data_IF_763539872411
#
_entry.id   IF_763539872411
#
_cell.length_a   1.000
_cell.length_b   1.000
_cell.length_c   1.000
_cell.angle_alpha   90.00
_cell.angle_beta   90.00
_cell.angle_gamma   90.00
#
_symmetry.space_group_name_H-M   'P 1'
#
loop_
_entity.id
_entity.type
_entity.pdbx_description
1 polymer ?
#
# COMPACT_ATOMS: atom_id res chain seq x y z
N UNK A 1 4.64 61.87 -47.87
CA UNK A 1 5.46 61.07 -48.94
C UNK A 1 6.01 59.88 -47.89
N UNK A 2 5.20 59.03 -47.66
CA UNK A 2 4.98 57.88 -48.28
C UNK A 2 6.33 56.83 -48.51
N UNK A 3 6.36 55.87 -47.91
CA UNK A 3 7.04 54.56 -48.14
C UNK A 3 8.76 54.70 -47.85
N UNK A 4 8.84 53.04 -47.23
CA UNK A 4 9.40 52.08 -47.83
C UNK A 4 10.37 51.84 -46.06
N UNK A 5 9.67 50.23 -45.68
CA UNK A 5 10.41 49.89 -44.38
C UNK A 5 10.19 48.34 -43.88
N UNK A 6 9.15 47.96 -44.84
CA UNK A 6 8.29 46.23 -44.46
C UNK A 6 8.99 45.12 -45.84
N UNK A 7 10.27 45.04 -45.36
CA UNK A 7 10.81 44.16 -46.78
C UNK A 7 12.07 43.34 -46.09
N UNK A 8 12.19 43.16 -44.39
CA UNK A 8 13.21 42.29 -44.17
C UNK A 8 12.97 41.05 -43.30
N UNK A 9 11.52 40.59 -43.07
CA UNK A 9 10.57 39.85 -42.24
C UNK A 9 10.32 38.53 -42.85
N UNK A 10 10.15 38.90 -44.30
CA UNK A 10 9.16 38.24 -45.19
C UNK A 10 10.57 36.98 -45.42
N UNK A 11 11.64 37.18 -45.85
CA UNK A 11 12.77 36.04 -46.39
C UNK A 11 13.40 35.05 -44.97
N UNK A 12 13.32 35.44 -43.73
CA UNK A 12 13.82 34.15 -43.12
C UNK A 12 12.41 33.33 -42.67
N UNK A 13 11.35 33.76 -42.84
CA UNK A 13 10.43 32.73 -42.55
C UNK A 13 9.74 31.90 -44.15
N UNK A 14 10.67 32.36 -45.23
CA UNK A 14 10.60 30.83 -46.42
C UNK A 14 11.62 29.95 -46.20
N UNK A 15 12.71 30.07 -45.01
CA UNK A 15 14.38 29.56 -44.93
C UNK A 15 13.48 28.70 -44.25
N UNK A 16 12.52 28.83 -43.19
CA UNK A 16 12.18 27.79 -42.45
C UNK A 16 11.25 27.00 -42.91
N UNK A 17 10.20 27.55 -43.95
CA UNK A 17 9.59 26.60 -44.75
C UNK A 17 10.24 25.73 -45.81
N UNK A 18 11.11 26.44 -46.47
CA UNK A 18 11.87 25.46 -47.20
C UNK A 18 12.89 24.24 -46.71
N UNK A 19 13.23 24.05 -45.45
CA UNK A 19 13.83 23.50 -44.49
C UNK A 19 12.45 22.26 -43.97
N UNK A 20 11.86 22.77 -43.59
CA UNK A 20 11.36 21.95 -43.07
C UNK A 20 10.37 20.70 -43.85
N UNK A 21 10.03 21.58 -45.13
CA UNK A 21 10.01 20.23 -46.74
C UNK A 21 10.97 19.58 -46.97
N UNK A 22 11.89 20.27 -46.75
CA UNK A 22 13.17 19.01 -47.13
C UNK A 22 13.51 17.59 -46.12
N UNK A 23 13.17 17.50 -44.71
CA UNK A 23 13.24 16.82 -44.21
C UNK A 23 11.92 15.97 -44.48
N UNK A 24 10.90 16.24 -44.59
CA UNK A 24 9.79 15.31 -45.36
C UNK A 24 9.48 14.41 -46.47
N UNK A 25 10.46 14.29 -47.31
CA UNK A 25 10.18 13.97 -48.57
C UNK A 25 11.15 12.65 -48.93
N UNK A 26 12.29 12.68 -48.11
CA UNK A 26 13.79 11.74 -48.07
C UNK A 26 13.23 10.35 -47.04
N UNK A 27 13.09 9.37 -46.64
CA UNK A 27 12.74 7.97 -45.65
C UNK A 27 13.88 7.70 -45.30
N UNK A 28 15.15 8.39 -45.42
CA UNK A 28 16.71 8.13 -44.72
C UNK A 28 16.81 9.46 -43.40
N UNK A 29 15.74 10.49 -44.03
CA UNK A 29 16.26 11.81 -43.26
C UNK A 29 15.38 11.33 -41.84
N UNK A 30 14.03 11.14 -42.30
CA UNK A 30 13.26 11.15 -40.83
C UNK A 30 13.37 9.82 -40.21
N UNK A 31 14.72 8.71 -40.99
CA UNK A 31 14.94 7.37 -40.14
C UNK A 31 16.31 8.24 -39.00
N UNK A 32 16.97 9.00 -39.58
CA UNK A 32 17.86 9.69 -38.65
C UNK A 32 17.29 10.55 -37.99
N UNK A 33 16.72 11.42 -38.21
CA UNK A 33 16.05 12.30 -36.88
C UNK A 33 15.14 11.76 -35.62
N UNK A 34 14.51 10.34 -36.57
CA UNK A 34 13.49 9.76 -35.25
C UNK A 34 14.98 9.11 -34.28
N UNK A 35 15.56 8.57 -35.25
CA UNK A 35 16.72 7.99 -34.33
C UNK A 35 17.54 8.63 -33.59
N UNK A 36 17.90 10.30 -33.61
CA UNK A 36 18.69 11.01 -32.78
C UNK A 36 17.57 11.83 -31.79
N UNK A 37 16.48 11.98 -32.41
CA UNK A 37 15.45 12.04 -30.98
C UNK A 37 15.29 10.96 -29.71
N UNK A 38 15.01 9.68 -30.80
CA UNK A 38 15.12 8.74 -29.64
C UNK A 38 16.12 8.71 -28.75
N UNK A 39 17.43 9.15 -29.31
CA UNK A 39 18.38 8.69 -28.11
C UNK A 39 18.60 10.34 -27.17
N UNK A 40 18.04 11.45 -27.70
CA UNK A 40 17.72 12.82 -26.52
C UNK A 40 16.62 12.24 -25.45
N UNK A 41 15.93 11.44 -26.11
CA UNK A 41 14.84 11.02 -25.27
C UNK A 41 15.29 9.70 -24.98
N UNK A 42 16.07 8.93 -24.70
CA UNK A 42 16.76 7.97 -24.44
C UNK A 42 17.14 7.83 -22.90
N UNK A 43 16.34 7.79 -22.13
CA UNK A 43 16.11 6.98 -21.23
C UNK A 43 17.52 6.52 -19.95
N UNK A 44 17.52 8.21 -19.11
CA UNK A 44 18.26 7.76 -18.20
C UNK A 44 17.78 7.41 -16.69
N UNK A 45 16.56 6.14 -17.21
CA UNK A 45 16.57 4.73 -16.22
C UNK A 45 17.85 4.30 -16.39
N UNK A 46 18.77 4.45 -15.26
CA UNK A 46 19.49 4.03 -14.65
C UNK A 46 19.22 2.52 -14.11
N UNK A 47 18.73 1.18 -14.71
CA UNK A 47 18.12 0.18 -14.36
C UNK A 47 19.31 -0.37 -13.31
N UNK A 48 19.57 0.40 -12.03
CA UNK A 48 20.64 -0.59 -11.15
C UNK A 48 19.53 -1.65 -11.24
N UNK A 49 20.82 -2.94 -11.41
CA UNK A 49 20.71 -4.21 -10.93
C UNK A 49 20.25 -4.11 -9.31
N UNK A 50 19.24 -4.74 -8.84
CA UNK A 50 18.76 -4.83 -7.76
C UNK A 50 20.04 -5.53 -6.95
N UNK A 51 21.26 -5.75 -7.09
CA UNK A 51 22.14 -6.63 -6.44
C UNK A 51 23.64 -5.54 -5.97
N UNK A 52 23.48 -4.60 -6.67
CA UNK A 52 24.50 -3.45 -7.11
C UNK A 52 23.98 -2.26 -5.80
N UNK A 53 23.73 -2.54 -4.20
CA UNK A 53 23.09 -1.32 -3.05
C UNK A 53 24.76 -1.67 -2.03
N UNK A 54 25.30 -0.22 -2.43
CA UNK A 54 26.18 -0.66 -1.21
C UNK A 54 25.54 -0.19 0.60
N UNK A 55 26.45 -0.71 1.40
CA UNK A 55 26.13 -1.29 3.08
C UNK A 55 24.97 -0.78 3.22
N UNK A 56 24.54 0.40 2.96
CA UNK A 56 23.78 1.44 3.25
C UNK A 56 22.64 1.89 2.67
N UNK A 57 22.03 0.95 1.50
CA UNK A 57 21.22 0.74 0.67
C UNK A 57 19.74 0.52 1.51
N UNK A 58 19.32 -0.06 2.22
CA UNK A 58 18.50 -0.38 3.23
C UNK A 58 18.02 0.54 3.89
N UNK A 59 18.61 2.04 3.55
CA UNK A 59 18.18 3.64 4.26
C UNK A 59 17.76 4.24 2.57
N UNK A 60 17.99 3.82 1.69
CA UNK A 60 18.59 4.56 0.11
C UNK A 60 16.70 4.30 -0.18
N UNK A 61 16.19 5.82 -0.36
CA UNK A 61 14.83 5.91 -1.17
C UNK A 61 14.20 5.19 -2.04
N UNK A 62 15.29 4.56 -2.75
CA UNK A 62 15.06 3.96 -3.81
C UNK A 62 15.14 2.46 -3.48
N UNK A 63 15.31 1.76 -2.77
CA UNK A 63 14.78 0.44 -2.01
C UNK A 63 13.65 0.73 -1.54
N UNK A 64 12.80 1.46 -1.31
CA UNK A 64 11.64 1.97 -0.32
C UNK A 64 10.13 2.33 -2.11
N UNK A 65 10.70 2.90 -2.81
CA UNK A 65 10.02 3.40 -3.62
C UNK A 65 9.29 2.46 -4.56
N UNK A 66 9.14 1.01 -4.70
CA UNK A 66 8.41 0.09 -5.02
C UNK A 66 7.52 -0.21 -4.29
N UNK A 67 7.35 0.15 -2.96
CA UNK A 67 6.32 -0.39 -1.49
C UNK A 67 5.23 0.86 -1.71
N UNK A 68 5.40 2.32 -2.24
CA UNK A 68 4.96 3.60 -2.44
C UNK A 68 4.69 4.04 -3.82
N UNK A 69 4.87 3.05 -4.55
CA UNK A 69 4.45 3.35 -5.84
C UNK A 69 3.20 2.48 -6.13
N UNK A 70 2.38 3.10 -5.78
CA UNK A 70 1.19 2.41 -5.63
C UNK A 70 -0.33 3.63 -6.27
N UNK A 71 -1.19 2.85 -7.46
CA UNK A 71 -2.08 3.59 -7.88
C UNK A 71 -3.09 3.33 -6.99
N UNK A 72 -4.40 4.29 -7.20
CA UNK A 72 -5.83 4.77 -6.18
C UNK A 72 -6.50 3.43 -6.30
N UNK A 73 -6.77 2.99 -7.60
CA UNK A 73 -7.46 2.00 -8.28
C UNK A 73 -6.90 0.08 -7.80
N UNK A 74 -5.62 0.45 -7.13
CA UNK A 74 -5.04 -0.93 -6.44
C UNK A 74 -5.84 -0.90 -5.17
N UNK A 75 -5.66 0.75 -4.59
CA UNK A 75 -6.22 0.42 -2.97
C UNK A 75 -7.26 0.10 -2.89
N UNK A 76 -8.49 0.39 -3.78
CA UNK A 76 -9.27 0.49 -3.81
C UNK A 76 -10.08 -1.04 -4.00
N UNK A 77 -9.04 -1.60 -5.16
CA UNK A 77 -9.32 -2.71 -5.08
C UNK A 77 -9.10 -3.62 -4.26
N UNK A 78 -7.77 -3.60 -3.58
CA UNK A 78 -7.48 -4.55 -2.40
C UNK A 78 -8.65 -4.16 -1.11
N UNK A 79 -9.03 -2.95 -0.52
CA UNK A 79 -9.99 -2.14 0.11
C UNK A 79 -11.53 -3.25 -0.32
N UNK A 80 -11.78 -3.21 -1.25
CA UNK A 80 -12.99 -4.09 -1.98
C UNK A 80 -12.49 -5.67 -1.65
N UNK A 81 -11.43 -5.84 -1.54
CA UNK A 81 -11.53 -7.32 -1.29
C UNK A 81 -11.54 -7.56 0.16
N UNK A 82 -10.94 -6.90 0.74
CA UNK A 82 -10.68 -6.91 2.07
C UNK A 82 -12.33 -6.62 3.14
N UNK A 83 -13.07 -5.80 2.34
CA UNK A 83 -13.90 -5.73 2.84
C UNK A 83 -15.44 -7.34 2.18
N UNK A 84 -15.34 -7.12 1.17
CA UNK A 84 -15.94 -8.63 0.91
C UNK A 84 -15.02 -9.50 0.69
N UNK A 85 -14.51 -9.76 1.74
CA UNK A 85 -13.66 -11.05 1.56
C UNK A 85 -14.72 -12.65 1.84
N UNK A 86 -16.10 -12.64 2.35
CA UNK A 86 -16.90 -13.71 2.15
C UNK A 86 -17.51 -14.06 1.06
N UNK A 87 -17.52 -13.05 -0.37
CA UNK A 87 -18.39 -12.64 -1.35
C UNK A 87 -17.01 -13.53 -2.55
N UNK A 88 -15.54 -13.67 -2.54
CA UNK A 88 -14.72 -14.04 -3.21
C UNK A 88 -13.85 -15.11 -2.95
N UNK A 89 -13.34 -15.96 -4.10
CA UNK A 89 -12.93 -17.05 -4.06
C UNK A 89 -11.06 -16.65 -3.79
N UNK A 90 -10.71 -15.45 -4.62
CA UNK A 90 -9.76 -15.41 -4.64
C UNK A 90 -8.62 -14.96 -3.58
N UNK A 91 -7.81 -15.37 -3.15
CA UNK A 91 -7.36 -15.76 -2.06
C UNK A 91 -6.55 -13.40 -2.05
N UNK A 92 -6.51 -13.00 -0.53
CA UNK A 92 -6.06 -12.28 -0.79
C UNK A 92 -4.38 -11.67 -0.80
N UNK A 93 -4.00 -13.21 -0.32
CA UNK A 93 -2.52 -12.99 -0.46
C UNK A 93 -1.82 -12.95 -1.34
N UNK A 94 -2.60 -13.94 -2.80
CA UNK A 94 -1.59 -14.11 -4.10
C UNK A 94 -2.18 -13.00 -5.24
N UNK A 95 -2.80 -11.88 -4.77
CA UNK A 95 -2.94 -10.34 -5.22
C UNK A 95 -1.74 -9.72 -5.03
N UNK A 96 -1.27 -9.98 -3.65
CA UNK A 96 -0.29 -8.74 -2.99
C UNK A 96 0.98 -9.50 -2.96
N UNK A 97 1.12 -10.56 -3.43
CA UNK A 97 2.60 -11.49 -3.55
C UNK A 97 3.41 -10.76 -4.42
N UNK A 98 2.73 -10.66 -5.62
CA UNK A 98 3.16 -9.77 -6.78
C UNK A 98 3.40 -8.34 -6.68
N UNK A 99 3.00 -7.62 -5.88
CA UNK A 99 3.07 -6.23 -5.51
C UNK A 99 2.91 -5.94 -4.37
N UNK A 100 3.87 -5.82 -3.29
CA UNK A 100 3.12 -5.61 -2.02
C UNK A 100 3.32 -4.14 -1.79
N UNK A 101 2.54 -3.41 -1.02
CA UNK A 101 2.22 -1.92 -0.39
C UNK A 101 2.78 -1.90 1.14
N UNK A 102 3.43 -0.89 1.59
CA UNK A 102 3.10 -0.05 2.45
C UNK A 102 2.65 1.05 2.39
N UNK A 103 1.91 1.26 1.44
CA UNK A 103 1.16 2.91 1.23
C UNK A 103 -0.34 2.70 2.15
N UNK A 104 -0.99 1.80 1.56
CA UNK A 104 -2.27 1.71 2.15
C UNK A 104 -2.35 1.51 3.71
N UNK A 105 -1.60 0.25 3.98
CA UNK A 105 -1.81 0.17 5.96
C UNK A 105 -1.54 1.31 6.89
N UNK A 106 -0.60 2.08 6.00
CA UNK A 106 0.00 3.09 6.91
C UNK A 106 -1.06 4.20 6.73
N UNK A 107 -1.51 4.35 6.01
CA UNK A 107 -2.92 5.35 5.88
C UNK A 107 -4.24 5.12 6.17
N UNK A 108 -4.51 3.76 6.14
CA UNK A 108 -5.46 3.10 7.12
C UNK A 108 -5.75 3.01 8.77
N UNK A 109 -4.22 3.20 9.22
CA UNK A 109 -3.73 2.76 10.83
C UNK A 109 -3.74 4.11 10.76
N UNK A 110 -3.32 5.33 10.28
CA UNK A 110 -3.12 6.96 10.83
C UNK A 110 -4.32 7.20 10.68
N UNK A 111 -5.80 6.78 9.58
CA UNK A 111 -7.03 7.49 9.88
C UNK A 111 -7.54 6.55 10.92
N UNK A 112 -7.50 5.75 11.03
CA UNK A 112 -8.04 5.08 12.51
C UNK A 112 -7.52 5.22 13.30
N UNK A 113 -6.55 5.56 13.91
CA UNK A 113 -6.04 6.37 14.95
C UNK A 113 -6.74 7.62 15.37
N UNK A 114 -6.78 8.58 14.43
CA UNK A 114 -7.26 9.81 13.89
C UNK A 114 -8.99 9.73 14.37
N UNK A 115 -9.85 8.84 13.51
CA UNK A 115 -11.06 8.28 14.27
C UNK A 115 -11.33 8.19 15.54
N UNK A 116 -10.62 6.81 16.09
CA UNK A 116 -10.89 6.51 17.54
C UNK A 116 -10.35 7.59 18.39
N UNK A 117 -9.42 8.44 18.11
CA UNK A 117 -9.20 10.17 18.79
C UNK A 117 -9.97 10.89 18.63
N UNK A 118 -10.72 11.28 17.90
CA UNK A 118 -12.37 12.31 18.03
C UNK A 118 -13.02 11.18 18.16
N UNK A 119 -13.34 10.12 17.81
CA UNK A 119 -14.61 9.46 18.80
C UNK A 119 -14.11 9.23 20.32
N UNK A 120 -13.04 8.80 20.28
CA UNK A 120 -13.18 9.08 22.39
C UNK A 120 -13.27 10.24 22.85
N UNK A 121 -12.59 11.23 22.28
CA UNK A 121 -12.87 12.77 22.99
C UNK A 121 -14.37 13.28 22.88
N UNK A 122 -15.16 13.01 21.53
CA UNK A 122 -16.69 13.00 21.57
C UNK A 122 -17.47 12.08 22.48
N UNK A 123 -17.08 11.27 22.74
CA UNK A 123 -17.81 10.30 23.94
C UNK A 123 -17.69 10.96 25.05
N UNK A 124 -16.52 11.03 25.26
CA UNK A 124 -15.83 11.44 26.61
C UNK A 124 -16.71 12.97 27.18
N UNK A 125 -16.69 14.04 26.04
CA UNK A 125 -17.74 14.93 26.45
C UNK A 125 -19.35 14.81 26.30
N UNK A 126 -19.58 13.85 25.15
CA UNK A 126 -21.10 13.50 25.51
C UNK A 126 -21.75 13.17 26.90
N UNK A 127 -20.48 12.15 27.25
CA UNK A 127 -20.69 11.71 28.69
C UNK A 127 -20.82 12.79 29.86
N UNK A 128 -19.90 13.64 30.10
CA UNK A 128 -20.07 14.79 30.65
C UNK A 128 -21.17 15.55 30.55
N UNK A 129 -21.35 15.66 29.37
CA UNK A 129 -22.83 16.81 29.16
C UNK A 129 -23.89 16.28 29.75
N UNK A 130 -24.30 14.74 29.79
CA UNK A 130 -25.25 13.88 29.95
C UNK A 130 -25.51 14.26 31.92
N UNK A 131 -24.31 13.58 32.03
CA UNK A 131 -24.11 13.96 33.43
C UNK A 131 -23.92 14.98 34.39
N UNK A 132 -23.95 16.29 33.33
CA UNK A 132 -23.94 17.65 34.03
C UNK A 132 -22.27 17.64 34.97
N UNK A 133 -21.57 16.93 34.29
CA UNK A 133 -20.06 17.59 34.53
C UNK A 133 -19.54 18.11 33.85
N UNK A 134 -18.05 18.73 34.70
CA UNK A 134 -16.92 19.43 34.07
C UNK A 134 -15.95 18.02 32.77
N UNK A 135 -15.88 18.38 31.79
CA UNK A 135 -15.55 17.59 30.95
C UNK A 135 -13.58 18.23 30.93
N UNK A 136 -12.68 16.97 31.54
CA UNK A 136 -11.41 17.37 31.55
C UNK A 136 -10.38 16.54 30.11
N UNK A 137 -9.63 17.65 29.67
CA UNK A 137 -9.08 17.11 28.26
C UNK A 137 -8.21 15.65 28.84
N UNK A 138 -8.02 14.88 28.37
CA UNK A 138 -7.23 13.80 28.29
C UNK A 138 -6.02 13.48 27.66
N UNK A 139 -4.70 13.67 27.50
CA UNK A 139 -4.28 13.62 26.08
C UNK A 139 -3.51 11.21 25.95
N UNK A 140 -3.92 11.14 27.00
CA UNK A 140 -3.28 9.52 27.31
C UNK A 140 -4.05 9.25 26.31
N UNK A 141 -5.71 9.21 25.91
CA UNK A 141 -6.37 8.35 25.20
C UNK A 141 -5.67 8.58 23.67
N UNK A 142 -5.14 9.61 23.27
CA UNK A 142 -4.64 9.49 21.86
C UNK A 142 -3.77 8.60 21.78
N UNK A 143 -2.73 8.94 22.61
CA UNK A 143 -1.41 7.85 23.00
C UNK A 143 -2.03 6.64 22.95
N UNK A 144 -2.72 6.07 24.15
CA UNK A 144 -2.79 4.67 23.98
C UNK A 144 -3.77 3.98 22.79
N UNK A 145 -4.50 4.72 21.99
CA UNK A 145 -5.28 4.56 20.66
C UNK A 145 -4.06 4.13 19.75
N UNK A 146 -2.89 4.86 19.45
CA UNK A 146 -1.69 5.19 18.76
C UNK A 146 -0.86 3.65 18.89
N UNK A 147 -0.70 3.81 19.99
CA UNK A 147 0.17 2.81 20.68
C UNK A 147 -0.52 1.55 20.37
N UNK A 148 -1.79 1.18 20.61
CA UNK A 148 -2.53 -0.10 20.00
C UNK A 148 -2.73 -0.68 18.58
N UNK A 149 -3.07 0.73 18.01
CA UNK A 149 -3.14 0.11 16.69
C UNK A 149 -1.77 0.45 15.87
N UNK A 150 -0.64 0.85 15.84
CA UNK A 150 0.65 0.91 15.01
C UNK A 150 1.17 -0.42 16.11
N UNK A 151 1.13 -0.86 17.00
CA UNK A 151 1.45 -2.05 18.06
C UNK A 151 0.95 -3.02 16.95
N UNK A 152 -0.74 -3.43 17.14
CA UNK A 152 -1.43 -4.24 16.34
C UNK A 152 -0.64 -4.44 15.12
N UNK A 153 -0.52 -3.77 14.46
CA UNK A 153 0.08 -3.42 12.83
C UNK A 153 1.39 -3.93 12.14
N UNK A 154 2.01 -3.73 13.40
CA UNK A 154 3.54 -3.93 13.47
C UNK A 154 3.77 -4.78 14.21
N UNK A 155 3.90 -5.29 15.36
CA UNK A 155 3.92 -6.11 16.31
C UNK A 155 3.58 -7.92 16.06
N UNK A 156 2.63 -7.83 15.51
CA UNK A 156 1.70 -9.18 15.39
C UNK A 156 1.96 -9.60 14.00
N UNK A 157 1.72 -8.61 12.96
CA UNK A 157 2.64 -9.85 11.40
C UNK A 157 3.93 -9.66 11.59
N UNK A 158 4.69 -9.12 12.74
CA UNK A 158 6.41 -9.81 12.74
C UNK A 158 5.95 -10.77 13.79
N UNK A 159 5.45 -10.82 14.66
CA UNK A 159 5.41 -12.66 15.30
C UNK A 159 4.67 -13.44 14.65
N UNK A 160 4.39 -13.46 13.53
CA UNK A 160 3.13 -14.59 12.67
C UNK A 160 4.62 -14.89 11.87
N UNK A 161 5.16 -13.21 11.19
CA UNK A 161 6.05 -13.76 10.34
C UNK A 161 7.58 -14.40 10.74
N UNK A 162 7.73 -13.90 11.94
CA UNK A 162 8.95 -15.51 12.56
C UNK A 162 8.24 -16.05 12.35
N UNK A 163 6.98 -16.75 12.94
CA UNK A 163 7.05 -18.39 12.64
C UNK A 163 6.56 -18.72 11.60
N UNK A 164 6.18 -18.22 10.90
CA UNK A 164 6.67 -18.72 9.31
C UNK A 164 7.14 -18.89 8.71
N UNK A 165 8.49 -18.08 9.42
CA UNK A 165 9.46 -18.10 8.30
C UNK A 165 10.30 -19.19 9.02
N UNK A 166 10.22 -19.90 10.04
CA UNK A 166 10.53 -21.01 10.11
C UNK A 166 10.27 -22.34 9.45
N UNK A 167 9.08 -22.22 8.86
CA UNK A 167 8.86 -23.44 7.96
C UNK A 167 8.52 -22.79 6.50
N UNK A 168 8.35 -21.80 6.18
CA UNK A 168 8.36 -21.25 4.28
C UNK A 168 9.96 -20.05 4.25
N UNK A 169 10.32 -19.95 3.57
CA UNK A 169 11.72 -19.37 3.81
C UNK A 169 11.43 -18.16 2.25
N UNK A 170 9.95 -18.44 1.77
CA UNK A 170 9.80 -17.41 1.11
C UNK A 170 8.84 -16.63 1.28
N UNK A 171 8.29 -16.26 2.86
CA UNK A 171 7.28 -15.55 2.82
C UNK A 171 7.85 -14.09 3.70
N UNK A 172 7.10 -12.77 2.68
CA UNK A 172 8.16 -11.55 2.50
C UNK A 172 7.12 -10.42 4.01
N UNK A 173 7.82 -10.37 4.77
CA UNK A 173 7.07 -9.17 5.91
C UNK A 173 6.39 -8.09 5.41
N UNK A 174 6.81 -7.54 4.44
CA UNK A 174 5.85 -6.72 4.14
C UNK A 174 4.35 -6.81 3.36
N UNK A 175 3.98 -8.33 2.76
CA UNK A 175 3.04 -8.85 2.77
C UNK A 175 2.14 -9.35 3.88
N UNK A 176 2.62 -9.37 4.74
CA UNK A 176 2.33 -9.90 6.15
C UNK A 176 1.46 -8.34 6.81
N UNK A 177 2.56 -7.02 6.92
CA UNK A 177 2.31 -5.92 7.42
C UNK A 177 1.05 -5.34 6.35
N UNK A 178 0.99 -5.65 4.87
CA UNK A 178 -0.32 -5.52 4.20
C UNK A 178 -0.70 -5.77 4.89
N UNK A 179 -1.65 -7.19 4.76
CA UNK A 179 -2.75 -8.22 5.20
C UNK A 179 -3.06 -7.60 6.46
N UNK A 180 -2.53 -7.47 7.63
CA UNK A 180 -2.41 -7.11 8.56
C UNK A 180 -3.44 -5.13 8.45
N UNK A 181 -2.57 -4.81 8.16
CA UNK A 181 -2.81 -3.04 7.90
C UNK A 181 -4.38 -2.77 7.46
N UNK A 182 -4.51 -4.05 5.74
CA UNK A 182 -6.15 -3.56 5.35
C UNK A 182 -6.87 -4.36 6.48
N UNK A 183 -6.49 -5.41 7.38
CA UNK A 183 -7.84 -5.89 8.06
C UNK A 183 -7.67 -4.92 8.98
N UNK A 184 -7.45 -3.14 9.31
CA UNK A 184 -7.72 -2.25 10.34
C UNK A 184 -8.69 -2.16 10.02
N UNK A 185 -9.04 -1.44 8.50
CA UNK A 185 -9.92 -0.91 7.52
C UNK A 185 -11.30 -1.09 7.90
N UNK A 186 -11.72 -2.59 8.47
CA UNK A 186 -13.09 -3.14 9.06
C UNK A 186 -12.95 -1.89 10.31
N UNK A 187 -12.25 -1.55 10.97
CA UNK A 187 -12.36 -0.82 12.53
C UNK A 187 -12.92 0.82 12.09
N UNK A 188 -12.42 1.49 11.06
CA UNK A 188 -12.43 3.01 11.02
C UNK A 188 -14.03 2.81 11.13
N UNK A 189 -14.99 2.24 10.04
CA UNK A 189 -16.72 2.91 10.27
C UNK A 189 -16.87 2.41 11.93
N UNK A 190 -16.56 1.17 12.08
CA UNK A 190 -16.60 0.63 13.19
C UNK A 190 -16.33 1.91 14.79
N UNK A 191 -15.07 2.25 14.74
CA UNK A 191 -15.45 3.25 15.37
C UNK A 191 -15.58 4.42 15.51
N UNK A 192 -16.82 5.33 14.27
CA UNK A 192 -17.39 6.01 14.01
C UNK A 192 -19.11 5.55 15.00
N UNK A 193 -19.55 4.27 14.67
CA UNK A 193 -20.56 3.79 15.31
C UNK A 193 -20.68 3.71 17.11
N UNK A 194 -19.35 3.40 17.81
CA UNK A 194 -18.95 3.81 18.95
C UNK A 194 -18.95 5.31 19.39
N UNK A 195 -19.40 6.14 18.87
CA UNK A 195 -19.29 7.40 19.16
C UNK A 195 -20.93 7.55 20.17
N UNK A 196 -21.68 6.62 19.93
CA UNK A 196 -23.15 6.61 21.15
C UNK A 196 -22.59 6.10 22.21
N UNK A 197 -22.56 7.22 23.69
CA UNK A 197 -22.26 6.37 25.10
C UNK A 197 -23.15 5.31 25.54
N UNK A 198 -22.57 4.39 24.84
CA UNK A 198 -23.31 2.98 25.69
C UNK A 198 -22.07 2.08 25.45
N UNK A 199 -21.60 1.36 26.99
CA UNK A 199 -20.20 0.24 27.17
C UNK A 199 -20.66 -0.77 26.18
N UNK A 200 -21.66 -0.85 26.45
CA UNK A 200 -22.72 -2.46 26.16
C UNK A 200 -22.21 -2.13 23.99
N UNK A 201 -22.80 -1.42 23.64
CA UNK A 201 -23.04 -1.10 21.94
C UNK A 201 -21.64 -1.48 21.89
N UNK A 202 -21.28 -0.40 22.26
CA UNK A 202 -19.27 -0.28 21.99
C UNK A 202 -18.78 -1.59 21.89
N UNK A 203 -18.80 -2.22 23.12
CA UNK A 203 -18.05 -3.51 22.74
C UNK A 203 -18.49 -4.72 22.09
N UNK A 204 -20.16 -4.36 21.59
CA UNK A 204 -20.45 -5.24 20.49
C UNK A 204 -20.33 -5.18 19.27
N UNK A 205 -19.74 -3.92 18.97
CA UNK A 205 -19.25 -3.39 17.18
C UNK A 205 -18.21 -4.19 17.80
N UNK A 206 -17.19 -3.54 18.46
CA UNK A 206 -15.54 -4.08 18.43
C UNK A 206 -15.57 -5.30 18.74
N UNK A 207 -16.38 -6.23 19.00
CA UNK A 207 -16.39 -7.76 18.93
C UNK A 207 -16.56 -8.09 17.63
N UNK A 208 -17.94 -7.57 17.12
CA UNK A 208 -18.27 -8.18 15.84
C UNK A 208 -17.21 -7.82 14.58
N UNK A 209 -16.52 -6.66 14.83
CA UNK A 209 -15.33 -6.04 13.72
C UNK A 209 -14.18 -6.85 13.95
N UNK A 210 -14.08 -7.47 15.01
CA UNK A 210 -12.48 -8.12 15.64
C UNK A 210 -13.08 -9.33 14.95
N UNK A 211 -14.30 -10.02 14.98
CA UNK A 211 -14.33 -11.11 14.74
C UNK A 211 -14.08 -11.45 12.86
N UNK A 212 -15.27 -9.92 12.06
CA UNK A 212 -14.64 -9.83 10.77
C UNK A 212 -13.61 -9.78 10.18
N UNK A 213 -12.81 -8.83 11.19
CA UNK A 213 -11.26 -8.71 10.86
C UNK A 213 -10.31 -10.04 11.25
N UNK A 214 -10.84 -11.02 12.06
CA UNK A 214 -9.93 -11.87 12.42
C UNK A 214 -10.31 -13.17 11.39
N UNK A 215 -11.57 -13.36 11.16
CA UNK A 215 -11.59 -14.03 9.75
C UNK A 215 -11.31 -13.77 8.30
N UNK A 216 -11.51 -12.45 8.22
CA UNK A 216 -10.49 -12.24 7.47
C UNK A 216 -9.02 -12.77 7.01
N UNK A 217 -8.06 -12.60 7.93
CA UNK A 217 -6.63 -12.39 8.22
C UNK A 217 -6.48 -14.41 8.29
N UNK A 218 -7.37 -15.25 8.76
CA UNK A 218 -7.43 -16.59 9.36
C UNK A 218 -7.91 -17.06 7.70
N UNK A 219 -8.85 -16.69 6.67
CA UNK A 219 -9.02 -17.22 5.53
C UNK A 219 -7.80 -16.39 4.66
N UNK A 220 -7.28 -15.56 4.61
CA UNK A 220 -6.30 -14.56 4.10
C UNK A 220 -4.83 -15.84 3.54
N UNK A 221 -4.36 -15.99 4.76
CA UNK A 221 -3.49 -16.85 5.35
C UNK A 221 -3.42 -18.19 5.48
N UNK A 222 -4.78 -18.92 5.53
CA UNK A 222 -5.50 -20.25 5.54
C UNK A 222 -4.46 -21.57 5.01
N UNK A 223 -4.52 -20.98 3.47
CA UNK A 223 -3.47 -21.65 2.09
C UNK A 223 -2.26 -21.31 2.58
N UNK A 224 -1.69 -20.12 3.19
CA UNK A 224 -0.19 -20.57 3.41
C UNK A 224 0.31 -21.76 4.52
N UNK A 225 -0.25 -21.21 5.57
CA UNK A 225 -0.45 -22.56 6.59
C UNK A 225 -0.28 -23.62 6.79
N UNK A 226 -1.43 -24.04 5.64
CA UNK A 226 -1.91 -25.66 5.78
C UNK A 226 -0.60 -25.60 4.18
N UNK A 227 -0.34 -25.16 3.66
CA UNK A 227 0.89 -25.46 2.62
C UNK A 227 2.07 -25.77 3.51
N UNK A 228 2.56 -24.52 4.55
CA UNK A 228 3.62 -25.14 5.48
C UNK A 228 3.50 -26.29 5.90
N UNK A 229 2.57 -26.28 6.96
CA UNK A 229 2.82 -27.91 7.82
C UNK A 229 2.61 -29.33 6.45
N UNK A 230 2.00 -28.92 5.62
CA UNK A 230 2.17 -30.11 4.86
C UNK A 230 3.76 -30.67 4.12
N UNK A 231 4.61 -28.93 4.13
CA UNK A 231 5.51 -29.38 3.89
C UNK A 231 6.73 -30.10 4.46
N UNK A 232 6.16 -29.56 6.44
CA UNK A 232 6.69 -30.10 7.48
C UNK A 232 6.51 -31.97 7.77
N UNK A 233 5.44 -32.31 7.57
CA UNK A 233 5.26 -33.46 7.56
C UNK A 233 5.65 -34.99 6.20
N UNK A 234 5.78 -34.13 4.92
CA UNK A 234 6.93 -34.67 4.02
C UNK A 234 8.20 -34.90 4.32
N UNK A 235 8.77 -34.06 5.22
CA UNK A 235 10.06 -33.73 5.63
C UNK A 235 10.17 -34.89 6.47
N UNK A 236 9.11 -35.07 7.42
CA UNK A 236 9.70 -36.17 8.73
C UNK A 236 9.06 -37.15 8.55
N UNK A 237 8.49 -37.55 7.40
CA UNK A 237 8.30 -38.75 6.19
C UNK A 237 9.55 -39.39 5.41
N UNK A 238 10.00 -38.20 5.35
CA UNK A 238 11.05 -38.47 4.17
C UNK A 238 12.45 -39.88 4.89
N UNK A 239 12.72 -39.74 6.01
CA UNK A 239 13.61 -40.75 6.65
C UNK A 239 13.25 -41.85 6.94
N UNK A 240 11.46 -41.85 7.29
CA UNK A 240 11.02 -43.03 7.21
C UNK A 240 10.84 -44.24 5.96
N UNK A 241 10.39 -43.54 4.98
CA UNK A 241 10.60 -44.28 3.66
C UNK A 241 11.07 -44.53 3.00
N UNK A 242 13.31 -44.44 3.25
CA UNK A 242 14.46 -44.92 2.34
C UNK A 242 15.01 -45.99 3.34
N UNK A 243 14.12 -46.47 4.78
CA UNK A 243 14.64 -47.88 4.98
C UNK A 243 13.25 -49.64 4.76
N UNK A 244 13.02 -49.40 3.44
CA UNK A 244 12.50 -50.01 2.94
C UNK A 244 13.07 -50.74 1.50
#
# INVERSE_FOLDING_TARGET
MMHDGEREEDDEFDHISSTSNLINTNPLISKVAGAATQQLLGNNKSTKNPNDMPFCGCLSISYYQPFFDVDTTDIIKRLSLAVFYCRRETNFIDIISDKPDAYGPFWISTTLVFTLAVTSHIRGWLSSWMAGTTWVYDFQSIISASSLIYGFASFVPFLVWIILKQYDGNVKLITMICVYGYSLFMFIPASLLCLFPSEVVSWLILLVTACLSSLFILRSLGPLIIASVKQDSIMLLGPLGLTQ
#
